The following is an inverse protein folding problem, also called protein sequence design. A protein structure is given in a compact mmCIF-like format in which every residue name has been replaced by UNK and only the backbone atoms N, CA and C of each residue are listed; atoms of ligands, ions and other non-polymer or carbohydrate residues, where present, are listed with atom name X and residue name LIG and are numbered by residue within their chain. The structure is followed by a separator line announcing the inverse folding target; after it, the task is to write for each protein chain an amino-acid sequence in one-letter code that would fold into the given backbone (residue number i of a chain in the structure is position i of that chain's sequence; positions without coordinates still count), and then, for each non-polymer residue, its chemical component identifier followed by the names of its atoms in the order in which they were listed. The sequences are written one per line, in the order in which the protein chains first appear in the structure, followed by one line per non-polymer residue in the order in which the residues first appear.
data_IF_489961917868
#
_entry.id   IF_489961917868
#
_cell.length_a   1.000
_cell.length_b   1.000
_cell.length_c   1.000
_cell.angle_alpha   90.00
_cell.angle_beta   90.00
_cell.angle_gamma   90.00
#
_symmetry.space_group_name_H-M   'P 1'
#
loop_
_entity.id
_entity.type
_entity.pdbx_description
1 polymer ?
#
# COMPACT_ATOMS: atom_id res chain seq x y z
N UNK A 1 -2.00 19.58 5.63
CA UNK A 1 -1.93 20.05 4.01
C UNK A 1 -2.49 19.54 3.17
N UNK A 2 -2.69 17.91 2.89
CA UNK A 2 -3.30 16.89 1.83
C UNK A 2 -5.14 17.60 1.91
N UNK A 3 -5.17 17.76 3.47
CA UNK A 3 -6.90 18.50 3.67
C UNK A 3 -7.32 19.26 3.19
N UNK A 4 -6.34 20.04 2.63
CA UNK A 4 -6.32 21.57 2.24
C UNK A 4 -6.42 21.54 0.47
N UNK A 5 -5.79 20.48 0.01
CA UNK A 5 -6.03 20.01 -1.36
C UNK A 5 -6.69 19.52 -1.66
N UNK A 6 -7.02 18.39 -0.75
CA UNK A 6 -8.51 17.69 -1.50
C UNK A 6 -9.65 18.63 -1.31
N UNK A 7 -10.03 20.31 -0.83
CA UNK A 7 -11.01 20.50 -0.25
C UNK A 7 -11.04 21.78 -0.86
N UNK A 8 -10.03 22.56 -1.25
CA UNK A 8 -9.27 24.17 -1.91
C UNK A 8 -10.15 23.46 -3.19
N UNK A 9 -10.98 24.46 -3.75
CA UNK A 9 -11.81 25.29 -5.40
C UNK A 9 -10.68 25.15 -6.29
N UNK A 10 -9.81 25.35 -6.09
CA UNK A 10 -8.06 25.87 -7.14
C UNK A 10 -7.68 24.96 -7.17
N UNK A 11 -7.70 23.65 -6.86
CA UNK A 11 -6.90 22.52 -6.37
C UNK A 11 -7.87 21.21 -6.72
N UNK A 12 -9.09 21.38 -6.08
CA UNK A 12 -9.78 20.13 -6.02
C UNK A 12 -9.26 18.48 -6.18
N UNK A 13 -8.07 18.27 -5.22
CA UNK A 13 -7.17 17.15 -5.74
C UNK A 13 -8.21 15.92 -4.77
N UNK A 14 -8.98 15.95 -4.68
CA UNK A 14 -10.05 14.33 -4.34
C UNK A 14 -10.31 13.01 -4.45
N UNK A 15 -9.68 12.72 -5.62
CA UNK A 15 -9.52 11.63 -6.00
C UNK A 15 -7.45 11.30 -5.06
N UNK A 16 -7.69 9.83 -4.40
CA UNK A 16 -6.74 9.52 -4.43
C UNK A 16 -6.29 8.41 -5.38
N UNK A 17 -5.36 8.05 -6.28
CA UNK A 17 -4.90 7.65 -7.62
C UNK A 17 -4.49 6.23 -6.85
N UNK A 18 -3.41 6.53 -5.71
CA UNK A 18 -2.26 5.34 -5.33
C UNK A 18 -1.52 6.21 -4.10
N UNK A 19 -1.11 4.98 -4.13
CA UNK A 19 -0.12 5.35 -2.62
C UNK A 19 1.18 4.33 -2.66
N UNK A 20 2.30 4.36 -2.60
CA UNK A 20 3.67 3.43 -2.75
C UNK A 20 4.56 4.23 -1.96
N UNK A 21 5.51 3.22 -1.83
CA UNK A 21 6.82 3.44 -1.83
C UNK A 21 8.24 3.25 -2.39
N UNK A 22 8.65 3.67 -2.68
CA UNK A 22 10.06 3.24 -3.19
C UNK A 22 11.81 3.24 -2.23
N UNK A 23 11.86 1.92 -1.95
CA UNK A 23 13.32 1.91 -1.77
C UNK A 23 14.70 2.11 -2.02
N UNK A 24 14.91 3.56 -1.14
CA UNK A 24 16.37 3.83 -1.96
C UNK A 24 17.30 3.39 -1.47
N UNK A 25 17.68 2.11 -0.33
CA UNK A 25 18.74 1.60 -0.82
C UNK A 25 20.21 1.79 -1.13
N UNK A 26 21.35 2.37 -1.26
CA UNK A 26 21.63 2.58 -0.02
C UNK A 26 21.63 3.73 0.40
N UNK A 27 21.04 4.66 -0.30
CA UNK A 27 20.60 6.34 0.05
C UNK A 27 20.04 6.62 1.67
N UNK A 28 20.11 7.73 2.33
CA UNK A 28 19.83 8.36 3.27
C UNK A 28 18.44 9.35 3.07
N UNK A 29 17.76 9.60 3.30
CA UNK A 29 16.83 8.57 4.41
C UNK A 29 16.44 7.06 3.17
N UNK A 30 16.01 6.11 3.89
CA UNK A 30 16.01 4.93 2.66
C UNK A 30 14.65 5.04 2.16
N UNK A 31 13.63 5.56 2.97
CA UNK A 31 12.13 5.30 2.19
C UNK A 31 11.58 6.39 1.65
N UNK A 32 11.38 6.85 0.38
CA UNK A 32 10.36 8.11 -0.57
C UNK A 32 9.20 7.12 -0.67
N UNK A 33 8.17 8.01 -0.18
CA UNK A 33 6.74 7.61 0.12
C UNK A 33 5.54 8.54 -0.54
N UNK A 34 5.11 8.16 -1.63
CA UNK A 34 4.42 9.23 -2.71
C UNK A 34 3.04 8.82 -2.75
N UNK A 35 1.97 10.18 -2.44
CA UNK A 35 0.88 10.02 -3.19
C UNK A 35 0.40 10.55 -4.38
N UNK A 36 -0.43 9.81 -5.35
CA UNK A 36 -0.66 10.33 -6.49
C UNK A 36 -2.26 10.88 -6.24
N UNK A 37 -2.30 12.00 -6.26
CA UNK A 37 -3.58 12.38 -6.51
C UNK A 37 -4.36 12.97 -7.40
N UNK A 38 -6.03 13.13 -7.86
CA UNK A 38 -6.51 14.06 -9.16
C UNK A 38 -7.50 14.42 -8.68
N UNK A 39 -7.63 15.80 -9.64
CA UNK A 39 -8.70 16.47 -9.73
C UNK A 39 -9.42 16.05 -10.89
N UNK A 40 -11.06 15.27 -11.06
CA UNK A 40 -11.55 14.99 -11.82
C UNK A 40 -12.33 16.21 -12.49
N UNK A 41 -12.73 17.40 -11.95
CA UNK A 41 -13.05 18.58 -12.50
C UNK A 41 -12.13 19.42 -13.51
N UNK A 42 -10.99 19.84 -12.82
CA UNK A 42 -9.76 20.39 -12.92
C UNK A 42 -8.84 19.43 -14.19
N UNK A 43 -9.11 18.25 -14.11
CA UNK A 43 -8.00 17.71 -15.25
C UNK A 43 -6.82 17.69 -14.20
N UNK A 44 -6.03 18.29 -13.00
CA UNK A 44 -5.01 18.09 -12.23
C UNK A 44 -4.75 16.73 -11.55
N UNK A 45 -2.92 17.08 -12.13
CA UNK A 45 -2.28 15.76 -11.05
C UNK A 45 -1.59 16.23 -10.06
N UNK A 46 -1.44 15.33 -9.00
CA UNK A 46 -0.10 15.92 -7.91
C UNK A 46 0.43 15.05 -7.44
N UNK A 47 1.41 14.57 -7.18
CA UNK A 47 2.55 14.01 -6.38
C UNK A 47 3.16 14.62 -5.37
N UNK A 48 2.60 13.77 -3.96
CA UNK A 48 3.38 14.54 -2.63
C UNK A 48 4.11 13.35 -2.48
N UNK A 49 5.39 13.75 -2.22
CA UNK A 49 6.40 12.96 -1.92
C UNK A 49 7.15 13.31 -0.59
N UNK A 50 7.58 11.87 0.17
CA UNK A 50 7.88 12.38 1.64
C UNK A 50 9.17 11.37 1.47
N UNK A 51 10.43 11.95 2.38
CA UNK A 51 11.49 10.85 2.74
C UNK A 51 11.43 10.38 4.00
N UNK A 52 11.52 9.12 4.42
CA UNK A 52 11.65 8.02 6.01
C UNK A 52 12.67 7.67 6.42
N UNK A 53 13.26 7.72 7.25
CA UNK A 53 14.45 6.57 7.61
C UNK A 53 13.86 5.64 7.89
N UNK A 54 14.86 4.31 7.90
CA UNK A 54 14.11 2.92 8.16
C UNK A 54 13.60 3.09 9.46
N UNK A 55 14.25 3.63 10.68
CA UNK A 55 14.01 3.65 12.23
C UNK A 55 12.66 4.32 12.45
N UNK A 56 12.44 5.43 11.45
CA UNK A 56 11.41 6.15 12.05
C UNK A 56 10.75 6.12 10.59
N UNK A 57 10.36 5.09 9.91
CA UNK A 57 9.33 4.56 8.64
C UNK A 57 7.89 4.82 9.09
N UNK A 58 7.39 5.90 9.22
CA UNK A 58 5.77 6.16 9.85
C UNK A 58 5.49 7.36 9.26
N UNK A 59 3.94 7.11 8.82
CA UNK A 59 3.48 8.26 7.90
C UNK A 59 1.80 8.26 8.76
N UNK A 60 0.76 9.58 8.54
CA UNK A 60 -0.55 9.53 9.30
C UNK A 60 -0.90 8.58 8.06
N UNK A 61 -1.97 8.01 8.51
CA UNK A 61 -3.20 7.24 8.22
C UNK A 61 -3.64 8.78 7.25
N UNK A 62 -4.29 8.25 5.69
CA UNK A 62 -5.08 9.03 5.16
C UNK A 62 -6.44 8.61 5.10
N UNK A 63 -6.70 7.56 5.42
CA UNK A 63 -8.52 6.54 5.68
C UNK A 63 -9.37 7.78 6.03
N UNK A 64 -9.25 8.52 6.85
CA UNK A 64 -10.14 9.94 7.55
C UNK A 64 -10.16 10.86 6.26
N UNK A 65 -9.42 10.90 5.44
CA UNK A 65 -9.36 11.31 4.07
C UNK A 65 -10.02 10.98 2.86
N UNK A 66 -9.51 9.59 2.98
CA UNK A 66 -9.42 9.29 1.54
C UNK A 66 -9.60 7.83 1.61
N UNK A 67 -11.50 7.55 1.68
CA UNK A 67 -11.55 5.72 2.02
C UNK A 67 -10.79 4.94 1.33
N UNK A 68 -10.76 5.19 -0.18
CA UNK A 68 -9.28 4.15 -0.93
C UNK A 68 -8.36 4.40 -0.22
N UNK A 69 -7.62 4.77 0.52
CA UNK A 69 -6.26 4.79 1.33
C UNK A 69 -6.09 3.72 2.26
N UNK A 70 -7.23 2.81 2.31
CA UNK A 70 -7.43 1.87 3.22
C UNK A 70 -6.64 0.66 3.02
N UNK A 71 -6.92 0.29 1.81
CA UNK A 71 -5.78 -0.87 1.36
C UNK A 71 -4.51 -0.31 0.62
N UNK A 72 -4.33 0.76 0.18
CA UNK A 72 -3.46 1.36 -0.17
C UNK A 72 -2.05 1.14 1.13
N UNK A 73 -2.69 1.62 2.23
CA UNK A 73 -2.01 1.60 3.25
C UNK A 73 -1.54 0.07 3.87
N UNK A 74 -2.47 -0.76 3.43
CA UNK A 74 -1.99 -2.03 3.98
C UNK A 74 -0.86 -2.55 3.11
N UNK A 75 -1.29 -2.33 2.09
CA UNK A 75 -0.22 -2.77 0.90
C UNK A 75 0.86 -1.99 1.07
N UNK A 76 1.71 -1.01 1.62
CA UNK A 76 2.35 -0.10 1.62
C UNK A 76 3.06 -0.82 2.82
N UNK A 77 2.25 -1.04 3.82
CA UNK A 77 2.52 -1.60 5.16
C UNK A 77 3.40 -2.81 5.08
N UNK A 78 2.80 -4.04 4.32
CA UNK A 78 2.88 -5.41 4.28
C UNK A 78 4.19 -5.27 2.97
N UNK A 79 4.52 -4.78 1.84
CA UNK A 79 5.37 -4.48 0.66
C UNK A 79 6.88 -4.08 1.22
N UNK A 80 6.60 -2.75 1.83
CA UNK A 80 7.97 -1.92 2.46
C UNK A 80 7.69 -1.68 4.33
N UNK A 81 6.80 -2.25 4.77
CA UNK A 81 7.14 -1.82 6.10
C UNK A 81 6.95 -0.55 6.67
N UNK A 82 6.13 0.68 5.89
CA UNK A 82 5.90 1.84 6.27
C UNK A 82 4.73 1.74 6.93
N UNK A 83 4.72 2.45 8.17
CA UNK A 83 3.91 2.18 9.65
C UNK A 83 2.75 3.22 9.24
N UNK A 84 1.60 3.18 8.72
CA UNK A 84 0.22 4.15 8.80
C UNK A 84 0.12 4.47 10.06
N UNK A 85 -0.08 5.45 11.17
CA UNK A 85 -0.29 5.75 11.95
C UNK A 85 -1.53 6.47 11.92
N UNK A 86 -2.37 5.47 12.56
CA UNK A 86 -4.25 5.79 13.12
C UNK A 86 -4.53 5.05 11.93
N UNK A 87 -4.35 4.17 11.14
CA UNK A 87 -4.91 3.05 10.64
C UNK A 87 -6.01 2.40 11.43
N UNK A 88 -7.10 2.32 10.32
CA UNK A 88 -8.16 1.96 11.41
C UNK A 88 -8.33 0.16 11.44
N UNK A 89 -7.63 -0.43 10.50
CA UNK A 89 -7.74 -1.70 10.51
C UNK A 89 -6.48 -2.67 10.06
N UNK A 90 -5.75 -2.29 10.35
CA UNK A 90 -4.16 -2.34 9.62
C UNK A 90 -4.03 -4.20 10.48
N UNK A 91 -4.22 -4.99 9.15
CA UNK A 91 -4.35 -6.27 8.92
C UNK A 91 -3.33 -6.84 7.90
N UNK A 92 -2.96 -8.18 7.98
CA UNK A 92 -2.44 -8.92 6.65
C UNK A 92 -3.43 -8.80 5.62
N UNK A 93 -2.98 -8.51 4.73
CA UNK A 93 -3.87 -8.11 3.26
C UNK A 93 -3.34 -9.30 2.10
N UNK A 94 -2.03 -8.90 1.41
CA UNK A 94 -2.15 -9.44 0.52
C UNK A 94 -0.90 -10.89 0.79
N UNK A 95 -0.30 -10.48 1.13
CA UNK A 95 0.73 -11.58 1.56
C UNK A 95 -0.08 -12.88 2.78
N UNK A 96 0.34 -13.76 1.96
CA UNK A 96 0.13 -15.16 2.59
C UNK A 96 0.84 -15.31 4.15
N UNK A 97 0.08 -16.03 5.63
CA UNK A 97 0.36 -15.76 6.65
C UNK A 97 1.69 -15.91 7.24
N UNK A 98 2.61 -16.80 7.01
CA UNK A 98 3.89 -17.57 6.99
C UNK A 98 5.05 -16.43 5.90
N UNK A 99 4.34 -15.61 5.17
CA UNK A 99 5.51 -14.66 4.26
C UNK A 99 6.53 -14.08 5.48
N UNK A 100 7.70 -14.16 5.33
CA UNK A 100 8.64 -13.52 6.57
C UNK A 100 9.36 -12.22 5.74
N UNK A 101 9.08 -11.03 6.25
CA UNK A 101 9.56 -10.07 5.58
C UNK A 101 8.97 -8.88 4.53
N UNK A 102 9.43 -7.85 4.33
CA UNK A 102 8.86 -6.87 2.94
C UNK A 102 9.40 -7.58 1.70
N UNK A 103 8.87 -7.84 0.73
CA UNK A 103 8.93 -8.16 -0.51
C UNK A 103 9.47 -7.22 -1.23
N UNK A 104 8.90 -6.20 -1.42
CA UNK A 104 9.17 -5.03 -2.10
C UNK A 104 10.64 -3.95 -2.19
N UNK A 105 11.32 -4.51 -0.72
CA UNK A 105 12.47 -4.03 0.17
C UNK A 105 13.61 -4.45 -1.11
N UNK A 106 15.01 -3.60 -1.38
CA UNK A 106 15.79 -4.08 -2.29
C UNK A 106 16.54 -5.25 -1.87
N UNK A 107 16.67 -5.54 -0.26
CA UNK A 107 17.48 -6.22 0.07
C UNK A 107 16.80 -7.71 0.92
N UNK A 108 15.74 -7.62 0.49
CA UNK A 108 14.81 -9.04 0.38
C UNK A 108 15.62 -9.79 -0.63
N UNK A 109 15.40 -11.51 0.08
CA UNK A 109 16.38 -12.15 -0.30
C UNK A 109 15.46 -13.18 -1.56
N UNK A 110 15.00 -12.61 -2.28
CA UNK A 110 13.85 -13.17 -3.25
C UNK A 110 13.70 -14.16 -3.85
N UNK A 111 15.22 -14.91 -4.02
CA UNK A 111 15.47 -16.25 -4.85
C UNK A 111 15.74 -17.31 -3.34
N UNK A 112 15.28 -16.87 -2.20
CA UNK A 112 15.16 -18.24 -1.25
C UNK A 112 14.17 -18.50 -1.20
N UNK A 113 13.84 -19.95 -0.91
CA UNK A 113 12.40 -20.18 -0.81
C UNK A 113 11.61 -20.05 0.58
N UNK A 114 10.58 -19.25 0.48
CA UNK A 114 10.04 -19.19 1.96
C UNK A 114 8.84 -20.60 2.07
N UNK A 115 8.64 -20.90 3.42
CA UNK A 115 7.89 -21.76 4.42
C UNK A 115 6.81 -21.94 3.11
N UNK A 116 6.20 -23.15 2.60
CA UNK A 116 5.01 -23.54 2.13
C UNK A 116 4.08 -23.66 3.27
N UNK A 117 2.69 -23.06 2.87
CA UNK A 117 1.78 -23.02 3.01
C UNK A 117 1.36 -24.69 2.46
N UNK A 118 1.19 -25.83 3.69
CA UNK A 118 0.43 -26.83 2.87
C UNK A 118 -0.33 -26.53 2.34
N UNK A 119 -0.52 -27.62 1.54
CA UNK A 119 -1.98 -27.62 0.20
C UNK A 119 -3.14 -27.63 1.17
N UNK A 120 -4.28 -27.28 0.90
CA UNK A 120 -5.77 -27.75 1.53
C UNK A 120 -6.09 -28.73 1.72
N UNK A 121 -5.85 -29.39 3.13
CA UNK A 121 -6.50 -30.72 3.07
C UNK A 121 -7.57 -31.28 2.76
N UNK A 122 -8.72 -30.42 2.71
CA UNK A 122 -9.98 -30.25 2.21
C UNK A 122 -10.26 -29.70 1.05
N UNK A 123 -9.51 -30.24 0.00
CA UNK A 123 -9.82 -29.01 -1.19
C UNK A 123 -11.29 -29.50 -1.64
N UNK A 124 -12.35 -28.21 -1.79
CA UNK A 124 -13.77 -28.63 -1.85
C UNK A 124 -13.87 -28.70 -3.25
N UNK A 125 -14.51 -30.29 -3.83
CA UNK A 125 -14.39 -30.58 -5.02
C UNK A 125 -14.99 -29.78 -6.12
N UNK A 126 -14.30 -29.43 -7.08
CA UNK A 126 -14.02 -28.89 -8.43
C UNK A 126 -15.69 -28.12 -8.49
N UNK A 127 -15.92 -27.23 -8.78
CA UNK A 127 -17.34 -26.67 -9.07
C UNK A 127 -17.59 -26.89 -10.20
N UNK A 128 -18.48 -28.10 -10.27
CA UNK A 128 -18.72 -28.23 -12.08
C UNK A 128 -19.56 -26.81 -11.97
N UNK A 129 -18.92 -26.56 -13.21
CA UNK A 129 -19.95 -25.31 -13.52
C UNK A 129 -20.87 -26.07 -14.75
N UNK A 130 -21.97 -26.22 -14.03
CA UNK A 130 -23.19 -26.59 -14.69
C UNK A 130 -23.09 -25.45 -16.12
N UNK A 131 -23.08 -26.36 -17.53
CA UNK A 131 -23.79 -25.01 -18.43
C UNK A 131 -25.08 -24.63 -18.72
N UNK A 132 -24.59 -23.57 -18.27
CA UNK A 132 -26.06 -22.64 -18.70
C UNK A 132 -26.69 -22.22 -20.14
N UNK A 133 -28.02 -22.86 -20.01
CA UNK A 133 -28.50 -22.88 -21.69
C UNK A 133 -28.97 -21.84 -22.01
#
# INVERSE_FOLDING_TARGET
MLGFLKRDPDADLSLLVDVTAVDRLPREPRFEVRWQLRSARLGYRAHLVTHLAEDDAVIPSLVPLFAGAESLERELYEMFGVYPDGHPHLRPWLLYQDLVGHPLRRDYRASKQQPLVPPLQDAKPPVVLEEVP
#
